data_IF_638021067411
#
_entry.id   IF_638021067411
#
_cell.length_a   1.000
_cell.length_b   1.000
_cell.length_c   1.000
_cell.angle_alpha   90.00
_cell.angle_beta   90.00
_cell.angle_gamma   90.00
#
_symmetry.space_group_name_H-M   'P 1'
#
loop_
_entity.id
_entity.type
_entity.pdbx_description
1 polymer ?
#
# COMPACT_ATOMS: atom_id res chain seq x y z
N UNK A 1 14.28 -8.76 -3.52
CA UNK A 1 13.04 -9.37 -3.67
C UNK A 1 12.59 -10.02 -4.78
N UNK A 2 13.46 -10.61 -5.73
CA UNK A 2 13.51 -11.47 -6.60
C UNK A 2 12.33 -11.13 -7.78
N UNK A 3 12.16 -9.76 -8.06
CA UNK A 3 11.54 -9.83 -9.41
C UNK A 3 12.12 -9.72 -10.40
N UNK A 4 11.65 -9.87 -11.43
CA UNK A 4 11.99 -10.15 -12.77
C UNK A 4 12.84 -8.62 -13.59
N UNK A 5 11.23 -7.87 -13.04
CA UNK A 5 12.48 -6.60 -13.54
C UNK A 5 11.60 -5.03 -12.41
N UNK A 6 12.48 -4.16 -12.47
CA UNK A 6 12.47 -3.29 -11.90
C UNK A 6 12.34 -1.83 -12.68
N UNK A 7 11.27 -0.97 -12.07
CA UNK A 7 11.23 0.07 -13.28
C UNK A 7 10.66 1.52 -12.22
N UNK A 8 11.16 2.50 -12.16
CA UNK A 8 11.11 3.85 -11.00
C UNK A 8 10.10 4.75 -12.39
N UNK A 9 8.20 4.63 -11.95
CA UNK A 9 7.39 5.70 -12.59
C UNK A 9 7.76 6.97 -12.25
N UNK A 10 8.25 7.86 -13.03
CA UNK A 10 8.04 9.27 -12.15
C UNK A 10 7.60 10.27 -14.03
N UNK A 11 7.32 11.34 -13.48
CA UNK A 11 6.75 12.74 -14.42
C UNK A 11 7.72 13.36 -14.09
N UNK A 12 9.10 13.02 -13.72
CA UNK A 12 9.66 14.09 -13.29
C UNK A 12 11.18 13.86 -14.02
N UNK A 13 11.77 14.65 -14.56
CA UNK A 13 13.09 14.53 -15.55
C UNK A 13 14.15 14.53 -14.40
N UNK A 14 14.51 15.07 -13.69
CA UNK A 14 15.57 14.78 -12.65
C UNK A 14 15.60 13.74 -11.93
N UNK A 15 14.14 13.31 -11.36
CA UNK A 15 14.30 11.72 -11.08
C UNK A 15 14.74 10.93 -11.83
N UNK A 16 13.85 10.79 -12.95
CA UNK A 16 14.29 9.96 -14.26
C UNK A 16 16.04 9.92 -14.16
N UNK A 17 16.67 11.13 -14.34
CA UNK A 17 18.10 10.99 -14.35
C UNK A 17 18.90 10.45 -13.62
N UNK A 18 18.36 10.67 -12.05
CA UNK A 18 19.29 10.55 -11.13
C UNK A 18 19.33 8.48 -11.24
N UNK A 19 17.84 8.53 -10.86
CA UNK A 19 17.75 6.69 -11.64
C UNK A 19 18.55 6.31 -12.93
N UNK A 20 18.62 6.87 -13.94
CA UNK A 20 19.52 6.40 -14.81
C UNK A 20 21.23 6.28 -14.44
N UNK A 21 21.24 7.56 -13.99
CA UNK A 21 22.73 7.88 -13.56
C UNK A 21 23.18 6.56 -12.56
N UNK A 22 22.11 5.97 -11.62
CA UNK A 22 22.38 4.91 -10.82
C UNK A 22 21.96 3.65 -11.71
N UNK A 23 21.91 3.47 -13.02
CA UNK A 23 22.08 2.42 -13.78
C UNK A 23 20.80 1.88 -13.66
N UNK A 24 19.89 2.44 -12.44
CA UNK A 24 18.33 1.48 -13.23
C UNK A 24 17.65 1.84 -14.01
N UNK A 25 16.88 0.88 -14.46
CA UNK A 25 14.99 1.50 -15.31
C UNK A 25 14.37 2.77 -14.95
N UNK A 26 14.08 3.57 -15.89
CA UNK A 26 13.36 4.80 -15.07
C UNK A 26 12.38 4.79 -16.58
N UNK A 27 10.72 4.78 -15.84
CA UNK A 27 10.21 4.84 -17.23
C UNK A 27 9.02 6.40 -17.29
N UNK A 28 9.22 7.17 -18.04
CA UNK A 28 8.25 8.44 -17.77
C UNK A 28 6.83 8.36 -18.08
N UNK A 29 5.76 8.85 -17.19
CA UNK A 29 4.86 8.74 -17.41
C UNK A 29 4.16 10.14 -17.25
N UNK A 30 2.82 10.05 -17.93
CA UNK A 30 2.14 11.75 -17.80
C UNK A 30 2.05 12.15 -16.03
N UNK A 31 1.79 13.84 -16.24
CA UNK A 31 2.27 14.36 -15.17
C UNK A 31 0.36 14.34 -14.23
N UNK A 32 -0.75 14.77 -15.34
CA UNK A 32 -1.36 14.35 -15.21
C UNK A 32 -2.44 13.16 -14.41
N UNK A 33 -2.05 12.13 -13.72
CA UNK A 33 -2.77 11.40 -13.14
C UNK A 33 -2.77 11.63 -11.90
N UNK A 34 -4.32 11.57 -11.70
CA UNK A 34 -4.97 11.30 -10.41
C UNK A 34 -4.47 10.51 -9.04
N UNK A 35 -4.14 9.66 -9.03
CA UNK A 35 -3.67 8.78 -8.50
C UNK A 35 -2.95 7.73 -8.79
N UNK A 36 -1.61 7.15 -7.88
CA UNK A 36 -0.91 6.31 -8.07
C UNK A 36 -0.99 4.81 -9.36
N UNK A 37 -2.22 4.71 -8.88
CA UNK A 37 -2.86 3.39 -9.36
C UNK A 37 -3.16 3.94 -10.92
N UNK A 38 -3.72 4.97 -11.06
CA UNK A 38 -3.70 5.45 -12.60
C UNK A 38 -2.48 5.50 -13.28
N UNK A 39 -1.26 5.85 -12.59
CA UNK A 39 -0.01 6.26 -12.98
C UNK A 39 0.67 4.71 -13.20
N UNK A 40 0.46 3.54 -12.41
CA UNK A 40 0.50 1.80 -12.77
C UNK A 40 -0.11 1.78 -14.15
N UNK A 41 -1.37 2.06 -14.43
CA UNK A 41 -2.07 1.83 -15.42
C UNK A 41 -1.45 2.16 -16.95
N UNK A 42 -1.24 3.33 -16.93
CA UNK A 42 0.09 3.73 -18.00
C UNK A 42 1.05 2.76 -17.96
N UNK A 43 2.05 2.53 -16.99
CA UNK A 43 3.14 1.65 -16.82
C UNK A 43 2.96 0.41 -17.55
N UNK A 44 1.60 -0.37 -17.07
CA UNK A 44 1.29 -1.65 -17.62
C UNK A 44 1.06 -1.91 -19.06
N UNK A 45 0.62 -0.47 -19.18
CA UNK A 45 0.20 -0.65 -20.83
C UNK A 45 1.76 0.03 -21.86
N UNK A 46 2.33 0.89 -21.16
CA UNK A 46 3.70 1.00 -22.68
C UNK A 46 4.26 -0.12 -22.04
N UNK A 47 4.80 -1.41 -21.37
CA UNK A 47 5.59 -2.25 -21.09
C UNK A 47 4.86 -3.49 -22.09
N UNK A 48 3.25 -3.19 -21.78
CA UNK A 48 2.52 -4.38 -22.81
C UNK A 48 2.55 -5.25 -22.09
N UNK A 49 2.47 -5.98 -20.79
CA UNK A 49 2.54 -6.65 -20.13
C UNK A 49 1.54 -7.45 -20.21
N UNK A 50 2.00 -8.95 -20.08
CA UNK A 50 0.86 -10.00 -19.94
C UNK A 50 -0.28 -10.06 -19.03
N UNK A 51 -1.69 -9.90 -18.95
CA UNK A 51 -3.11 -9.95 -18.07
C UNK A 51 -2.29 -10.65 -16.66
N UNK A 52 -1.86 -11.87 -16.52
CA UNK A 52 -1.77 -12.01 -15.26
C UNK A 52 -0.30 -12.07 -14.48
N UNK A 53 0.61 -11.03 -15.13
CA UNK A 53 1.45 -10.52 -14.32
C UNK A 53 1.58 -10.08 -13.47
N UNK A 54 2.02 -9.86 -12.41
CA UNK A 54 1.83 -9.42 -11.03
C UNK A 54 2.91 -8.02 -10.79
N UNK A 55 2.20 -6.92 -10.78
CA UNK A 55 2.77 -5.69 -10.29
C UNK A 55 2.61 -5.31 -8.95
N UNK A 56 3.80 -5.32 -8.59
CA UNK A 56 4.32 -4.53 -7.16
C UNK A 56 4.55 -3.43 -6.76
N UNK A 57 3.47 -2.80 -6.46
CA UNK A 57 4.07 -0.79 -6.20
C UNK A 57 4.18 -0.99 -4.90
N UNK A 58 5.59 -0.69 -4.92
CA UNK A 58 6.07 -0.35 -3.89
C UNK A 58 6.31 1.52 -4.14
N UNK A 59 6.17 2.72 -2.83
CA UNK A 59 5.85 3.47 -2.94
C UNK A 59 7.73 4.11 -2.71
N UNK A 60 7.68 5.21 -3.19
CA UNK A 60 9.29 6.01 -3.74
C UNK A 60 9.55 6.46 -2.34
N UNK A 61 8.59 6.53 -1.09
CA UNK A 61 8.86 7.32 0.05
C UNK A 61 9.37 6.02 1.33
N UNK A 62 8.85 4.94 0.86
CA UNK A 62 9.16 3.56 1.83
C UNK A 62 10.45 2.94 1.08
N UNK A 63 11.45 3.89 1.82
CA UNK A 63 13.18 3.21 1.26
C UNK A 63 13.56 1.90 2.12
N UNK A 64 13.00 1.64 3.15
CA UNK A 64 13.04 0.66 4.06
C UNK A 64 12.22 -0.60 4.40
N UNK A 65 11.34 -0.49 3.22
CA UNK A 65 10.33 -1.89 3.11
C UNK A 65 10.89 -2.86 3.53
N UNK A 66 11.01 -4.09 3.97
CA UNK A 66 11.45 -5.04 4.42
C UNK A 66 11.24 -6.46 2.99
N UNK A 67 12.38 -6.51 2.00
CA UNK A 67 11.93 -7.58 0.85
C UNK A 67 10.90 -8.65 1.08
N UNK A 68 11.13 -9.37 2.04
CA UNK A 68 10.43 -10.08 2.28
C UNK A 68 8.45 -10.10 2.59
N UNK A 69 8.24 -8.71 2.98
CA UNK A 69 7.48 -8.13 2.95
C UNK A 69 6.36 -8.35 1.76
N UNK A 70 7.40 -8.05 0.13
CA UNK A 70 7.06 -7.69 -0.93
C UNK A 70 6.99 -8.68 -1.84
N UNK A 71 7.83 -9.85 -1.38
CA UNK A 71 7.89 -11.20 -1.49
C UNK A 71 6.45 -12.07 -0.96
N UNK A 72 6.20 -11.80 0.01
CA UNK A 72 4.50 -12.06 0.48
C UNK A 72 3.66 -11.87 0.19
N UNK A 73 3.10 -10.34 -0.10
CA UNK A 73 2.35 -9.60 -1.17
C UNK A 73 2.34 -10.29 -2.20
N UNK A 74 3.26 -10.75 -3.26
CA UNK A 74 3.32 -10.94 -4.70
C UNK A 74 2.51 -12.68 -3.94
N UNK A 75 3.09 -13.44 -3.64
CA UNK A 75 2.61 -14.57 -3.41
C UNK A 75 1.05 -15.14 -3.11
N UNK A 76 1.22 -13.74 -2.16
CA UNK A 76 -0.18 -13.90 -1.77
C UNK A 76 -1.47 -13.39 -2.83
N UNK A 77 -1.34 -12.29 -3.94
CA UNK A 77 -1.49 -12.39 -4.90
C UNK A 77 -1.85 -13.50 -6.00
N UNK A 78 -0.86 -14.04 -5.56
CA UNK A 78 -0.38 -15.34 -6.93
C UNK A 78 -1.63 -16.89 -6.89
N UNK A 79 -1.50 -16.86 -4.85
CA UNK A 79 -2.54 -17.79 -4.57
C UNK A 79 -3.98 -17.55 -3.83
N UNK A 80 -4.41 -16.38 -3.79
CA UNK A 80 -5.82 -16.09 -3.18
C UNK A 80 -6.95 -16.10 -4.15
N UNK A 81 -6.10 -15.59 -5.57
CA UNK A 81 -7.42 -15.96 -6.67
C UNK A 81 -8.23 -14.39 -6.79
N UNK A 82 -7.62 -13.52 -5.82
CA UNK A 82 -7.87 -11.97 -6.32
C UNK A 82 -7.34 -11.26 -7.56
N UNK A 83 -7.28 -10.31 -7.40
CA UNK A 83 -7.37 -9.05 -8.58
C UNK A 83 -5.75 -8.53 -7.85
N UNK A 84 -5.98 -7.90 -6.57
CA UNK A 84 -5.33 -7.35 -5.92
C UNK A 84 -4.74 -7.94 -4.49
N UNK A 85 -3.73 -7.63 -4.08
CA UNK A 85 -3.10 -8.13 -3.01
C UNK A 85 -2.81 -6.90 -2.07
N UNK A 86 -2.74 -6.43 -0.73
CA UNK A 86 -2.36 -5.76 0.23
C UNK A 86 -1.82 -6.44 1.30
N UNK A 87 -1.34 -5.17 2.23
CA UNK A 87 -0.38 -5.75 3.91
C UNK A 87 -1.06 -4.63 4.62
N UNK A 88 -1.29 -5.39 6.02
CA UNK A 88 -1.76 -5.01 7.45
C UNK A 88 -1.04 -5.56 8.35
N UNK A 89 -0.82 -4.81 9.52
CA UNK A 89 -0.72 -5.31 10.65
C UNK A 89 -1.77 -5.00 11.77
N UNK A 90 -1.54 -5.35 12.81
CA UNK A 90 -2.07 -5.10 14.21
C UNK A 90 -2.10 -3.82 14.70
N UNK A 91 -3.12 -3.19 15.59
CA UNK A 91 -3.02 -1.88 15.96
C UNK A 91 -3.57 -2.32 17.32
N UNK A 92 -2.36 -2.38 18.20
CA UNK A 92 -2.08 -2.57 19.65
C UNK A 92 -2.64 -1.14 20.64
N UNK A 93 -2.55 -0.09 19.65
CA UNK A 93 -2.55 1.68 20.64
C UNK A 93 -3.86 1.93 20.31
N UNK A 94 -4.46 2.69 21.25
CA UNK A 94 -6.04 3.33 21.22
C UNK A 94 -5.78 4.57 20.22
N UNK A 95 -4.62 5.51 20.57
CA UNK A 95 -4.66 6.54 19.99
C UNK A 95 -4.70 6.23 18.36
N UNK A 96 -3.74 5.26 17.95
CA UNK A 96 -3.47 5.37 16.71
C UNK A 96 -4.75 4.50 15.81
N UNK A 97 -5.59 3.37 16.57
CA UNK A 97 -7.10 3.03 16.48
C UNK A 97 -7.80 4.29 16.12
N UNK A 98 -8.01 5.62 16.64
CA UNK A 98 -9.04 6.58 16.43
C UNK A 98 -8.38 7.83 15.39
N UNK A 99 -7.31 7.89 15.44
CA UNK A 99 -6.41 8.33 14.55
C UNK A 99 -6.48 8.15 12.75
N UNK A 100 -7.61 9.20 12.25
CA UNK A 100 -7.76 9.22 10.87
C UNK A 100 -6.80 9.41 9.33
N UNK A 101 -5.77 9.39 10.27
CA UNK A 101 -4.65 9.38 9.29
C UNK A 101 -3.42 7.75 9.33
N UNK A 102 -4.33 6.88 10.48
CA UNK A 102 -4.24 5.56 10.35
C UNK A 102 -5.52 4.76 9.90
N UNK A 103 -5.15 4.11 8.67
CA UNK A 103 -6.29 3.82 7.62
C UNK A 103 -6.68 2.31 8.17
N UNK A 104 -7.68 1.96 8.39
CA UNK A 104 -8.08 0.96 9.22
C UNK A 104 -8.68 -0.10 8.10
N UNK A 105 -8.28 -1.37 7.84
CA UNK A 105 -9.06 -2.37 7.34
C UNK A 105 -9.51 -3.61 7.74
N UNK A 106 -10.63 -4.49 7.89
CA UNK A 106 -11.39 -5.40 8.36
C UNK A 106 -11.76 -6.61 7.37
N UNK A 107 -11.22 -7.45 7.63
CA UNK A 107 -10.52 -8.50 6.68
C UNK A 107 -12.35 -9.67 7.11
N UNK A 108 -12.24 -10.30 6.15
CA UNK A 108 -13.13 -11.32 6.01
C UNK A 108 -12.58 -12.95 6.24
N UNK A 109 -13.40 -13.75 6.69
CA UNK A 109 -12.90 -15.19 6.77
C UNK A 109 -12.66 -15.63 5.96
N UNK A 110 -11.90 -15.46 4.94
CA UNK A 110 -11.25 -15.99 3.91
C UNK A 110 -9.99 -14.96 3.70
N UNK A 111 -9.76 -13.84 4.15
CA UNK A 111 -8.88 -12.94 4.27
C UNK A 111 -8.71 -11.88 3.26
N UNK A 112 -9.92 -11.64 2.41
CA UNK A 112 -9.93 -10.75 1.83
C UNK A 112 -10.74 -9.36 2.94
N UNK A 113 -10.01 -8.32 2.19
CA UNK A 113 -10.84 -7.32 2.57
C UNK A 113 -12.05 -7.14 2.71
N UNK A 114 -12.84 -6.36 3.60
CA UNK A 114 -14.57 -5.94 3.56
C UNK A 114 -14.52 -5.13 3.40
N UNK A 115 -13.27 -4.28 4.26
CA UNK A 115 -13.51 -2.53 3.70
C UNK A 115 -12.33 -1.54 4.66
N UNK A 116 -12.06 -0.65 3.86
CA UNK A 116 -10.94 0.44 4.13
C UNK A 116 -11.54 1.74 5.14
N UNK A 117 -10.81 2.30 6.07
CA UNK A 117 -11.77 2.99 6.23
C UNK A 117 -10.53 4.35 7.51
N UNK A 118 -10.42 5.68 7.35
CA UNK A 118 -10.22 6.27 8.08
C UNK A 118 -10.74 6.52 9.80
N UNK A 119 -12.19 6.16 9.56
CA UNK A 119 -13.12 5.84 10.76
C UNK A 119 -12.86 4.41 11.66
N UNK A 120 -12.29 4.54 12.81
CA UNK A 120 -12.15 3.63 14.00
C UNK A 120 -13.11 2.34 13.55
N UNK A 121 -12.81 1.55 12.44
CA UNK A 121 -13.36 0.16 12.73
C UNK A 121 -12.07 -1.19 12.46
N UNK A 122 -12.99 -2.22 13.16
CA UNK A 122 -14.64 -2.70 13.53
C UNK A 122 -14.89 -2.05 14.80
N UNK A 123 -16.28 -1.26 14.82
CA UNK A 123 -16.31 -0.84 16.58
C UNK A 123 -16.63 -1.59 17.76
N UNK A 124 -15.70 -1.83 18.72
CA UNK A 124 -16.02 -2.23 19.98
C UNK A 124 -17.03 -1.75 21.07
N UNK A 125 -18.66 -1.79 20.52
CA UNK A 125 -19.82 -1.04 21.48
C UNK A 125 -19.71 -1.41 22.30
N UNK A 126 -19.82 -2.26 23.10
CA UNK A 126 -19.98 -2.16 24.76
C UNK A 126 -18.60 -2.14 25.59
N UNK A 127 -17.32 -1.96 24.71
CA UNK A 127 -16.17 -1.66 25.74
C UNK A 127 -16.24 0.09 24.81
N UNK A 128 -16.49 0.81 24.03
CA UNK A 128 -16.02 2.04 24.00
C UNK A 128 -17.06 2.41 24.78
N UNK A 129 -18.34 2.38 24.98
CA UNK A 129 -19.70 2.84 25.94
C UNK A 129 -19.46 3.10 27.06
N UNK A 130 -17.46 2.41 27.72
CA UNK A 130 -17.63 2.38 29.21
C UNK A 130 -16.86 3.47 29.57
N UNK A 131 -16.80 4.45 30.72
CA UNK A 131 -15.78 5.27 30.84
C UNK A 131 -14.75 4.80 30.65
N UNK A 132 -13.98 5.58 30.10
CA UNK A 132 -12.54 5.33 29.70
C UNK A 132 -12.21 4.61 28.70
N UNK A 133 -13.48 4.14 27.87
CA UNK A 133 -13.46 2.82 26.91
C UNK A 133 -12.47 3.23 25.76
N UNK A 134 -12.23 4.84 25.36
CA UNK A 134 -11.59 5.16 23.95
C UNK A 134 -10.08 5.08 24.73
N UNK A 135 -9.88 5.17 26.07
CA UNK A 135 -8.13 5.17 25.92
C UNK A 135 -7.27 3.73 25.87
N UNK A 136 -7.98 2.90 25.86
CA UNK A 136 -7.93 1.43 25.13
C UNK A 136 -8.41 0.19 24.63
N UNK A 137 -7.87 -0.78 23.85
CA UNK A 137 -8.49 -1.55 22.92
C UNK A 137 -8.76 -2.99 23.62
N UNK A 138 -9.89 -3.16 23.35
CA UNK A 138 -10.06 -4.69 24.04
C UNK A 138 -9.12 -6.09 23.75
N UNK A 139 -9.37 -7.18 24.39
CA UNK A 139 -8.37 -7.86 23.84
C UNK A 139 -8.44 -8.52 23.05
N UNK A 140 -7.68 -9.03 22.23
CA UNK A 140 -7.52 -9.66 20.78
C UNK A 140 -8.33 -9.18 19.59
N UNK A 141 -8.78 -7.17 20.17
CA UNK A 141 -9.73 -6.78 18.70
C UNK A 141 -8.95 -6.78 17.70
N UNK A 142 -9.95 -7.52 16.52
CA UNK A 142 -9.33 -7.40 15.21
C UNK A 142 -8.94 -5.79 14.47
N UNK A 143 -8.43 -5.16 14.92
CA UNK A 143 -8.27 -4.14 14.74
C UNK A 143 -6.58 -3.99 13.60
N UNK A 144 -6.75 -3.63 12.60
CA UNK A 144 -5.66 -3.49 11.50
C UNK A 144 -5.09 -2.61 11.22
N UNK A 145 -4.24 -2.06 10.70
CA UNK A 145 -3.32 -0.55 9.63
C UNK A 145 -3.59 -1.15 9.02
N UNK A 146 -3.43 -0.49 8.19
CA UNK A 146 -3.27 -0.93 6.50
C UNK A 146 -1.89 -0.18 6.43
N UNK A 147 -1.24 -1.35 5.56
CA UNK A 147 -0.19 -0.45 4.93
C UNK A 147 -0.11 -0.06 3.28
N UNK A 148 0.38 0.76 2.91
CA UNK A 148 0.29 1.36 1.35
C UNK A 148 1.23 0.72 0.39
N UNK A 149 1.42 -0.97 0.88
CA UNK A 149 2.41 -2.22 -0.24
C UNK A 149 1.13 -2.48 -0.92
N UNK A 150 1.12 -2.40 -2.62
CA UNK A 150 0.39 -3.25 -3.17
C UNK A 150 0.61 -4.12 -4.50
N UNK A 151 0.24 -5.21 -4.57
CA UNK A 151 0.48 -6.03 -5.65
C UNK A 151 -0.76 -6.12 -6.20
N UNK A 152 -0.46 -6.21 -7.59
CA UNK A 152 -1.77 -6.16 -8.74
C UNK A 152 -1.50 -6.94 -9.82
N UNK A 153 -2.72 -7.47 -10.30
CA UNK A 153 -2.60 -8.39 -11.55
C UNK A 153 -2.66 -7.37 -12.92
N UNK A 154 -2.09 -7.80 -13.76
CA UNK A 154 -1.74 -6.38 -14.85
C UNK A 154 -3.39 -5.87 -15.70
N UNK A 155 -4.27 -7.15 -15.30
CA UNK A 155 -5.53 -7.55 -15.95
C UNK A 155 -6.23 -6.06 -15.39
N UNK A 156 -6.30 -6.25 -13.62
CA UNK A 156 -7.04 -5.04 -13.01
C UNK A 156 -6.50 -3.89 -13.28
N UNK A 157 -5.49 -3.40 -13.49
CA UNK A 157 -4.56 -2.14 -13.79
C UNK A 157 -5.16 -1.63 -15.09
N UNK A 158 -5.09 -2.55 -16.14
CA UNK A 158 -5.95 -2.33 -17.72
C UNK A 158 -7.11 -1.96 -17.06
N UNK A 159 -8.02 -2.95 -16.26
CA UNK A 159 -9.50 -2.60 -16.19
C UNK A 159 -9.43 -0.98 -15.29
N UNK A 160 -8.73 -0.70 -14.28
CA UNK A 160 -8.78 0.38 -13.30
C UNK A 160 -9.20 1.47 -14.38
N UNK A 161 -8.19 1.90 -15.36
CA UNK A 161 -8.37 3.20 -15.95
C UNK A 161 -9.63 3.46 -16.17
N UNK A 162 -10.93 2.75 -17.09
CA UNK A 162 -12.12 3.05 -17.02
C UNK A 162 -12.97 2.80 -16.16
N UNK A 163 -12.42 2.11 -14.67
CA UNK A 163 -13.60 2.29 -13.68
C UNK A 163 -13.83 3.88 -13.20
N UNK A 164 -15.28 4.39 -13.28
CA UNK A 164 -15.57 5.71 -12.19
C UNK A 164 -15.34 5.22 -10.83
N UNK A 165 -14.99 6.56 -10.29
CA UNK A 165 -14.41 7.02 -9.07
C UNK A 165 -15.61 6.89 -8.05
N UNK A 166 -15.70 5.84 -7.03
CA UNK A 166 -16.30 5.64 -6.20
C UNK A 166 -16.93 6.85 -5.15
N UNK A 167 -17.83 7.09 -4.91
CA UNK A 167 -18.01 8.04 -3.60
C UNK A 167 -17.51 8.10 -2.81
N UNK A 168 -17.75 6.74 -2.06
CA UNK A 168 -16.54 6.53 -0.70
C UNK A 168 -15.50 6.96 -0.83
N UNK A 169 -14.37 6.84 -1.91
CA UNK A 169 -13.26 7.02 -2.37
C UNK A 169 -12.79 8.65 -2.04
N UNK A 170 -13.80 9.02 -2.98
CA UNK A 170 -13.69 10.80 -2.55
C UNK A 170 -13.48 10.90 -1.12
N UNK A 171 -14.68 10.68 -0.53
CA UNK A 171 -14.69 10.92 0.85
C UNK A 171 -13.91 10.87 1.66
N UNK A 172 -13.33 9.71 1.88
CA UNK A 172 -12.61 8.82 2.17
C UNK A 172 -11.24 9.09 2.22
N UNK A 173 -10.87 9.49 0.66
CA UNK A 173 -9.95 9.53 0.14
C UNK A 173 -8.61 8.24 -0.16
N UNK A 174 -9.19 7.47 -0.39
CA UNK A 174 -8.76 6.13 -0.21
C UNK A 174 -9.36 5.43 -1.48
N UNK A 175 -8.43 5.53 -2.77
CA UNK A 175 -8.01 4.96 -4.10
C UNK A 175 -8.50 3.26 -4.20
N UNK A 176 -8.21 2.71 -2.98
CA UNK A 176 -8.39 1.08 -3.29
C UNK A 176 -10.02 1.20 -2.41
N UNK A 177 -10.78 2.19 -2.62
CA UNK A 177 -12.18 1.79 -2.54
C UNK A 177 -13.04 1.75 -3.68
N UNK A 178 -11.92 2.14 -4.95
CA UNK A 178 -12.92 2.24 -5.95
C UNK A 178 -12.69 0.44 -6.75
N UNK A 179 -11.93 -0.31 -6.20
CA UNK A 179 -11.90 -1.66 -6.66
C UNK A 179 -12.44 -2.73 -6.02
N UNK A 180 -13.02 -1.87 -4.23
CA UNK A 180 -13.71 -2.55 -3.73
C UNK A 180 -15.92 -2.10 -4.70
N UNK A 181 -15.60 -0.53 -4.77
CA UNK A 181 -17.13 -0.46 -5.26
C UNK A 181 -17.58 -1.22 -6.57
N UNK A 182 -16.56 -1.72 -7.54
CA UNK A 182 -16.85 -2.07 -8.35
C UNK A 182 -16.82 -3.81 -8.16
N UNK A 183 -16.54 -4.20 -7.24
CA UNK A 183 -16.65 -5.92 -6.96
C UNK A 183 -15.04 -6.49 -7.04
N UNK A 184 -13.91 -5.60 -7.18
CA UNK A 184 -12.93 -6.56 -7.54
C UNK A 184 -12.46 -6.91 -5.95
N UNK A 185 -11.56 -8.07 -5.59
CA UNK A 185 -11.14 -8.24 -4.74
C UNK A 185 -9.96 -8.08 -4.07
N UNK A 186 -9.71 -7.85 -3.19
CA UNK A 186 -8.32 -7.39 -2.22
C UNK A 186 -7.93 -8.22 -1.28
N UNK A 187 -6.74 -8.98 -1.75
CA UNK A 187 -6.71 -9.93 -0.63
C UNK A 187 -5.52 -8.94 0.47
N UNK A 188 -5.88 -9.84 1.92
CA UNK A 188 -5.03 -8.70 3.02
C UNK A 188 -3.91 -9.78 3.46
N UNK A 189 -2.61 -9.20 3.36
CA UNK A 189 -1.29 -10.54 4.16
C UNK A 189 -1.68 -9.67 5.51
N UNK A 190 -1.70 -10.40 6.68
CA UNK A 190 -1.21 -10.14 8.29
C UNK A 190 0.16 -9.87 8.23
N UNK A 191 0.68 -9.22 8.74
CA UNK A 191 2.52 -8.97 9.40
C UNK A 191 2.27 -8.82 11.02
N UNK A 192 3.07 -9.72 11.34
CA UNK A 192 3.22 -9.19 12.96
C UNK A 192 3.56 -8.10 13.61
N UNK A 193 4.09 -7.30 12.69
CA UNK A 193 4.71 -5.97 13.73
C UNK A 193 4.60 -4.55 12.27
N UNK A 194 4.50 -3.81 12.09
CA UNK A 194 4.72 -2.33 11.22
C UNK A 194 5.96 -2.26 10.54
N UNK A 195 5.98 -2.15 9.81
CA UNK A 195 7.17 -1.86 8.61
C UNK A 195 7.87 -0.75 9.38
N UNK A 196 9.50 -0.62 8.53
CA UNK A 196 9.47 0.48 9.26
C UNK A 196 8.87 1.93 8.48
N UNK A 197 8.75 3.25 9.67
CA UNK A 197 8.36 4.47 8.58
C UNK A 197 9.00 5.11 7.66
N UNK A 198 7.89 4.76 6.72
CA UNK A 198 8.66 5.83 5.34
C UNK A 198 9.31 7.03 5.62
N UNK A 199 9.27 8.22 4.44
CA UNK A 199 9.81 9.55 4.64
C UNK A 199 9.00 10.29 3.81
N UNK A 200 8.25 11.16 5.27
CA UNK A 200 6.75 12.04 4.89
C UNK A 200 7.77 13.33 4.95
N UNK A 201 8.75 13.69 5.43
CA UNK A 201 9.36 14.62 5.97
C UNK A 201 10.98 15.09 5.97
N UNK A 202 10.97 16.35 5.65
CA UNK A 202 12.64 17.29 5.66
C UNK A 202 13.31 16.05 6.74
N UNK A 203 12.99 16.13 7.94
CA UNK A 203 13.69 15.40 8.81
C UNK A 203 13.78 13.69 8.89
N UNK A 204 12.46 13.31 8.27
CA UNK A 204 12.83 11.57 7.79
C UNK A 204 13.82 11.49 6.92
N UNK A 205 13.85 12.11 5.70
CA UNK A 205 14.63 12.18 4.82
C UNK A 205 16.33 12.52 5.70
N UNK A 206 16.42 13.24 6.01
CA UNK A 206 17.52 13.06 6.92
C UNK A 206 18.17 12.08 8.06
N UNK A 207 16.88 11.78 8.50
CA UNK A 207 17.05 10.46 9.27
C UNK A 207 17.51 9.42 8.41
N UNK A 208 16.81 8.81 7.09
CA UNK A 208 17.19 8.39 6.12
C UNK A 208 18.43 8.63 5.59
N UNK A 209 19.10 9.14 5.21
CA UNK A 209 20.54 9.44 4.26
C UNK A 209 21.17 9.09 5.80
N UNK A 210 21.38 9.40 6.96
CA UNK A 210 22.49 8.88 8.32
C UNK A 210 22.54 7.16 8.21
N UNK A 211 21.26 6.87 7.75
CA UNK A 211 20.96 5.45 7.78
C UNK A 211 22.31 4.37 6.83
N UNK A 212 21.59 5.18 5.71
CA UNK A 212 22.35 4.70 4.49
C UNK A 212 24.25 4.77 4.62
N UNK A 213 24.46 5.89 5.02
CA UNK A 213 25.77 6.68 5.02
C UNK A 213 26.45 5.44 6.09
N UNK A 214 25.72 4.70 7.31
CA UNK A 214 26.18 3.72 8.18
C UNK A 214 26.64 2.83 7.40
N UNK A 215 25.22 2.09 6.71
CA UNK A 215 25.33 0.83 5.79
C UNK A 215 26.46 1.22 5.16
N UNK A 216 26.80 1.90 4.42
CA UNK A 216 27.83 1.96 3.05
C UNK A 216 29.39 2.14 3.75
N UNK A 217 29.51 2.46 4.84
CA UNK A 217 30.44 2.59 5.63
C UNK A 217 30.84 1.60 6.73
N UNK A 218 30.56 0.14 6.63
CA UNK A 218 30.50 -1.44 6.91
C UNK A 218 30.76 -2.52 6.23
N UNK A 219 31.08 -2.15 4.83
CA UNK A 219 31.76 -2.86 4.10
C UNK A 219 33.16 -2.69 3.80
#
# INVERSE_FOLDING_TARGET
SGAEEIWVATDDLNVRDVVEAHEFAALMTRSDHATGTDRLAEVVEQRGWASDTIILNVQGDEPLIEPEIIIQTARQLAVSGADIATVAHPIHDAADFFNPNVVKVVCRADGDAAYFSRAPIPYARDHFARENGGETLPPDFPAYRHVGLYAYRASFLKAYAGLTVAPTEQFESLEQLRALWHGYRISVTLIDSAPAPGVDTPEDAERMRKLFDRAGNSE
#
